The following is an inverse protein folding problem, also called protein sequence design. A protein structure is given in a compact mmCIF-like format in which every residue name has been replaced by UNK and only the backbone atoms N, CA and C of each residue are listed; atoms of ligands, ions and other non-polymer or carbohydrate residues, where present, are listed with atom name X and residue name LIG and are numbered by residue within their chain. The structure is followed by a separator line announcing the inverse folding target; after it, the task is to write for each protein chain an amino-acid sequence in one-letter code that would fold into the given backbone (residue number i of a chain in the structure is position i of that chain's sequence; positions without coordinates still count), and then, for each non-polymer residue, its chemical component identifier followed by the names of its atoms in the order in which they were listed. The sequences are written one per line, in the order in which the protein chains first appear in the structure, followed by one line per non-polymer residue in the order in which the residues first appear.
data_IF_249056731676
#
_entry.id   IF_249056731676
#
_cell.length_a   1.000
_cell.length_b   1.000
_cell.length_c   1.000
_cell.angle_alpha   90.00
_cell.angle_beta   90.00
_cell.angle_gamma   90.00
#
_symmetry.space_group_name_H-M   'P 1'
#
loop_
_entity.id
_entity.type
_entity.pdbx_description
1 polymer ?
#
# COMPACT_ATOMS: atom_id res chain seq x y z
N UNK A 1 -38.86 41.19 24.95
CA UNK A 1 -37.66 41.17 25.35
C UNK A 1 -37.03 39.27 25.02
N UNK A 2 -38.19 38.57 25.87
CA UNK A 2 -37.77 37.17 26.23
C UNK A 2 -38.28 36.17 25.06
N UNK A 3 -38.42 36.66 24.05
CA UNK A 3 -38.49 35.95 22.77
C UNK A 3 -37.30 35.66 21.95
N UNK A 4 -36.44 37.07 21.97
CA UNK A 4 -35.51 37.25 21.16
C UNK A 4 -33.98 36.29 21.56
N UNK A 5 -34.44 36.54 23.47
CA UNK A 5 -33.42 35.40 23.66
C UNK A 5 -33.40 33.91 23.18
N UNK A 6 -34.39 33.31 23.20
CA UNK A 6 -34.65 32.20 22.79
C UNK A 6 -34.13 31.59 21.41
N UNK A 7 -34.17 32.49 20.25
CA UNK A 7 -33.98 32.39 19.26
C UNK A 7 -32.70 32.42 18.50
N UNK A 8 -31.76 33.35 19.45
CA UNK A 8 -30.08 33.68 19.80
C UNK A 8 -29.63 32.19 20.35
N UNK A 9 -30.28 31.76 21.63
CA UNK A 9 -29.92 30.33 22.20
C UNK A 9 -30.05 29.09 20.98
N UNK A 10 -31.05 28.89 20.00
CA UNK A 10 -31.45 28.10 19.24
C UNK A 10 -30.05 28.23 18.33
N UNK A 11 -29.55 29.24 17.65
CA UNK A 11 -28.94 29.41 16.59
C UNK A 11 -27.33 28.76 17.42
N UNK A 12 -27.03 29.00 18.38
CA UNK A 12 -25.74 28.92 18.66
C UNK A 12 -25.53 27.40 18.95
N UNK A 13 -26.86 26.82 19.34
CA UNK A 13 -26.90 25.35 19.62
C UNK A 13 -26.90 24.55 18.10
N UNK A 14 -27.38 24.87 17.07
CA UNK A 14 -27.09 24.68 15.45
C UNK A 14 -25.18 24.85 15.27
N UNK A 15 -24.69 25.80 15.89
CA UNK A 15 -23.34 25.45 15.09
C UNK A 15 -22.22 24.47 15.68
N UNK A 16 -22.49 23.67 16.72
CA UNK A 16 -21.94 22.80 17.46
C UNK A 16 -22.49 21.17 16.85
N UNK A 17 -23.04 21.23 16.19
CA UNK A 17 -23.42 19.65 15.36
C UNK A 17 -22.42 19.86 14.09
N UNK A 18 -21.32 19.88 13.61
CA UNK A 18 -21.06 19.17 12.25
C UNK A 18 -19.25 19.03 12.44
N UNK A 19 -18.53 18.69 13.49
CA UNK A 19 -17.60 18.33 13.39
C UNK A 19 -17.80 16.67 12.71
N UNK A 20 -17.55 16.65 11.29
CA UNK A 20 -17.62 15.34 10.81
C UNK A 20 -16.22 15.06 10.79
N UNK A 21 -15.81 13.89 11.88
CA UNK A 21 -14.49 13.48 11.58
C UNK A 21 -13.85 13.11 10.10
N UNK A 22 -12.79 13.69 9.67
CA UNK A 22 -11.99 13.57 8.76
C UNK A 22 -12.17 12.00 8.89
N UNK A 23 -12.45 11.26 7.68
CA UNK A 23 -11.60 9.98 7.43
C UNK A 23 -10.11 9.97 7.17
N UNK A 24 -9.65 9.23 7.79
CA UNK A 24 -8.25 9.23 7.86
C UNK A 24 -7.79 8.00 6.70
N UNK A 25 -6.46 8.70 6.14
CA UNK A 25 -6.40 7.97 4.93
C UNK A 25 -5.84 6.19 5.52
N UNK A 26 -5.96 5.24 5.08
CA UNK A 26 -4.99 3.95 5.44
C UNK A 26 -3.48 4.29 5.75
N UNK A 27 -3.38 3.67 7.41
CA UNK A 27 -1.76 3.77 7.85
C UNK A 27 -0.64 2.91 6.80
N UNK A 28 0.34 3.52 6.63
CA UNK A 28 1.40 3.78 5.51
C UNK A 28 1.75 1.98 5.69
N UNK A 29 1.93 1.34 4.45
CA UNK A 29 2.76 -0.05 4.39
C UNK A 29 4.16 0.07 4.90
N UNK A 30 4.87 -0.79 5.74
CA UNK A 30 5.45 -1.41 6.42
C UNK A 30 6.39 -2.61 5.84
N UNK A 31 7.25 -2.59 4.94
CA UNK A 31 8.01 -3.90 3.77
C UNK A 31 8.71 -4.45 4.74
N UNK A 32 8.37 -5.80 4.87
CA UNK A 32 9.20 -7.01 5.66
C UNK A 32 10.27 -7.64 5.17
N UNK A 33 9.44 -7.99 4.09
CA UNK A 33 10.41 -8.87 3.21
C UNK A 33 9.88 -9.06 1.52
N UNK A 34 11.08 -8.85 0.86
CA UNK A 34 12.73 -8.59 0.84
C UNK A 34 12.84 -7.96 1.52
N UNK A 35 13.61 -7.67 2.76
CA UNK A 35 14.29 -6.98 3.12
C UNK A 35 15.16 -6.06 2.34
N UNK A 36 15.28 -4.70 2.84
CA UNK A 36 16.04 -3.32 1.60
C UNK A 36 17.22 -3.90 1.70
N UNK A 37 18.10 -4.39 -0.21
CA UNK A 37 19.41 -4.57 -0.29
C UNK A 37 19.46 -5.75 0.19
N UNK A 38 18.37 -6.77 0.70
CA UNK A 38 18.73 -7.98 0.30
C UNK A 38 19.17 -9.13 -0.71
N UNK A 39 19.70 -10.33 -0.45
CA UNK A 39 20.00 -11.13 -1.44
C UNK A 39 18.99 -12.46 -1.29
N UNK A 40 18.27 -12.80 -2.35
CA UNK A 40 17.04 -13.72 -1.84
C UNK A 40 17.35 -14.96 -3.19
N UNK A 41 17.22 -15.90 -2.99
CA UNK A 41 16.99 -17.16 -3.57
C UNK A 41 15.60 -17.17 -4.38
N UNK A 42 15.68 -17.13 -5.60
CA UNK A 42 14.50 -16.80 -6.28
C UNK A 42 13.23 -17.74 -6.32
N UNK A 43 13.64 -19.42 -5.76
CA UNK A 43 12.73 -20.58 -5.39
C UNK A 43 12.36 -19.86 -3.91
N UNK A 44 12.80 -18.83 -3.28
CA UNK A 44 12.25 -18.57 -2.15
C UNK A 44 11.79 -17.26 -1.76
N UNK A 45 11.68 -16.57 -2.91
CA UNK A 45 10.97 -14.86 -3.40
C UNK A 45 9.59 -14.88 -2.23
N UNK A 46 9.32 -14.19 -1.26
CA UNK A 46 7.95 -14.25 -0.42
C UNK A 46 7.95 -13.16 -0.63
N UNK A 47 7.10 -12.08 -0.11
CA UNK A 47 6.55 -10.87 -0.16
C UNK A 47 5.89 -10.64 1.09
N UNK A 48 6.77 -10.11 2.48
CA UNK A 48 5.67 -10.01 3.21
C UNK A 48 5.80 -7.99 3.69
N UNK A 49 4.35 -7.62 3.93
CA UNK A 49 4.08 -6.39 4.55
C UNK A 49 4.04 -6.31 6.01
N UNK A 50 3.22 -4.85 6.60
CA UNK A 50 2.58 -4.76 7.31
C UNK A 50 1.32 -3.64 7.85
N UNK A 51 0.79 -3.36 8.07
CA UNK A 51 -0.06 -1.90 7.79
C UNK A 51 -1.07 -2.10 6.77
N UNK A 52 -1.02 -0.75 5.91
CA UNK A 52 -2.67 -0.56 5.01
C UNK A 52 -3.38 -0.86 5.41
N UNK A 53 -3.86 -0.57 6.53
CA UNK A 53 -4.77 -0.76 8.01
C UNK A 53 -5.82 0.63 7.35
N UNK A 54 -6.91 0.52 7.34
CA UNK A 54 -7.72 2.24 7.95
C UNK A 54 -7.96 1.90 9.07
N UNK A 55 -7.41 2.97 10.08
CA UNK A 55 -7.82 2.75 11.19
C UNK A 55 -9.48 3.19 12.06
N UNK A 56 -10.15 3.59 11.07
CA UNK A 56 -11.42 3.65 11.13
C UNK A 56 -12.47 2.52 10.92
N UNK A 57 -11.98 1.51 10.66
CA UNK A 57 -12.58 0.24 9.76
C UNK A 57 -12.80 0.16 8.56
N UNK A 58 -12.82 1.60 7.46
CA UNK A 58 -13.00 1.22 5.91
C UNK A 58 -12.58 -0.01 5.35
N UNK A 59 -12.57 -0.29 4.15
CA UNK A 59 -12.16 -1.42 3.66
C UNK A 59 -10.89 -1.18 2.97
N UNK A 60 -9.98 -1.53 2.94
CA UNK A 60 -8.82 -1.13 2.21
C UNK A 60 -8.19 -2.06 1.54
N UNK A 61 -7.82 -2.59 0.13
CA UNK A 61 -7.07 -3.44 -0.94
C UNK A 61 -5.87 -2.89 -0.83
N UNK A 62 -4.88 -4.15 -1.00
CA UNK A 62 -3.01 -3.81 -1.34
C UNK A 62 -2.44 -4.29 -2.59
N UNK A 63 -2.15 -3.28 -3.18
CA UNK A 63 -1.27 -3.72 -4.52
C UNK A 63 -0.03 -3.90 -4.06
N UNK A 64 0.26 -5.43 -4.30
CA UNK A 64 2.17 -5.30 -4.50
C UNK A 64 2.16 -4.53 -6.33
N UNK A 65 3.47 -3.96 -6.13
CA UNK A 65 3.91 -3.44 -6.92
C UNK A 65 5.67 -3.57 -7.44
N UNK A 66 6.25 -4.39 -8.14
CA UNK A 66 7.39 -4.88 -8.54
C UNK A 66 7.96 -4.14 -9.45
N UNK A 67 9.75 -3.74 -9.66
CA UNK A 67 9.99 -3.33 -11.06
C UNK A 67 11.40 -3.27 -10.66
N UNK A 68 11.92 -3.22 -12.82
CA UNK A 68 13.11 -3.71 -12.88
C UNK A 68 14.29 -2.64 -12.37
N UNK A 69 13.74 -1.21 -12.73
CA UNK A 69 14.05 -0.39 -12.96
C UNK A 69 13.91 1.49 -11.99
N UNK A 70 12.92 0.56 -11.23
CA UNK A 70 12.31 1.82 -10.32
C UNK A 70 11.46 2.34 -11.34
N UNK A 71 10.94 2.76 -12.41
CA UNK A 71 10.30 3.79 -13.63
C UNK A 71 9.09 2.86 -14.18
N UNK A 72 9.40 2.00 -14.03
CA UNK A 72 7.80 1.09 -14.85
C UNK A 72 7.42 -0.13 -13.38
N UNK A 73 6.22 0.01 -13.10
CA UNK A 73 5.78 -0.86 -12.10
C UNK A 73 4.63 -1.92 -12.42
N UNK A 74 4.89 -3.22 -11.79
CA UNK A 74 4.00 -4.30 -12.30
C UNK A 74 3.30 -4.41 -11.11
N UNK A 75 1.74 -5.00 -11.14
CA UNK A 75 0.95 -4.90 -10.27
C UNK A 75 1.79 -6.80 -9.73
N UNK A 76 1.22 -7.25 -8.86
CA UNK A 76 1.71 -8.53 -8.78
C UNK A 76 -0.01 -9.21 -7.81
N UNK A 77 -0.84 -9.98 -9.05
CA UNK A 77 -2.54 -10.39 -8.57
C UNK A 77 -2.12 -11.93 -8.15
N UNK A 78 -2.77 -11.51 -6.39
CA UNK A 78 -2.47 -12.68 -5.83
C UNK A 78 -1.06 -13.09 -5.11
N UNK A 79 -1.04 -12.54 -3.85
CA UNK A 79 -0.41 -13.36 -2.94
C UNK A 79 0.83 -14.59 -2.90
N UNK A 80 0.13 -15.74 -3.59
CA UNK A 80 0.07 -16.90 -3.43
C UNK A 80 0.59 -17.37 -4.64
N UNK A 81 2.27 -17.52 -4.35
CA UNK A 81 3.33 -18.07 -4.79
C UNK A 81 3.85 -18.52 -6.19
N UNK A 82 3.17 -18.05 -7.25
CA UNK A 82 2.60 -18.25 -8.78
C UNK A 82 1.97 -16.31 -8.80
N UNK A 83 3.15 -15.51 -9.23
CA UNK A 83 3.05 -14.03 -9.65
C UNK A 83 2.18 -14.18 -11.04
N UNK A 84 1.08 -13.91 -11.05
CA UNK A 84 0.09 -13.88 -11.99
C UNK A 84 0.87 -12.18 -12.89
N UNK A 85 1.84 -11.71 -12.91
CA UNK A 85 1.98 -10.57 -13.12
C UNK A 85 3.26 -10.84 -15.15
N UNK A 86 2.96 -9.95 -15.43
CA UNK A 86 3.63 -9.70 -16.69
C UNK A 86 5.70 -9.71 -16.44
N UNK A 87 6.10 -9.47 -15.26
CA UNK A 87 7.30 -9.63 -14.83
C UNK A 87 7.40 -10.87 -14.50
N UNK A 88 8.81 -11.45 -15.34
CA UNK A 88 9.69 -13.07 -15.27
C UNK A 88 10.40 -12.25 -14.36
N UNK A 89 10.74 -13.07 -12.93
CA UNK A 89 12.24 -12.59 -12.15
C UNK A 89 12.83 -13.54 -12.84
N UNK A 90 14.15 -12.74 -12.58
CA UNK A 90 15.56 -13.77 -13.08
C UNK A 90 16.79 -13.60 -12.35
N UNK A 91 17.43 -15.16 -12.08
CA UNK A 91 18.78 -14.74 -11.30
C UNK A 91 19.43 -13.69 -11.60
N UNK A 92 20.56 -13.47 -10.21
CA UNK A 92 21.45 -12.22 -10.55
C UNK A 92 21.16 -10.97 -10.85
N UNK A 93 19.76 -11.03 -10.77
CA UNK A 93 18.96 -9.38 -11.21
C UNK A 93 18.66 -8.17 -9.89
N UNK A 94 18.99 -6.91 -9.77
CA UNK A 94 18.24 -6.28 -8.92
C UNK A 94 16.94 -5.99 -9.33
N UNK A 95 15.62 -6.04 -8.51
CA UNK A 95 14.65 -5.46 -8.04
C UNK A 95 13.97 -4.40 -7.06
N UNK A 96 12.74 -3.82 -7.49
CA UNK A 96 12.39 -2.89 -6.73
C UNK A 96 11.13 -3.44 -6.24
N UNK A 97 10.84 -2.95 -5.15
CA UNK A 97 9.20 -3.42 -4.62
C UNK A 97 8.59 -2.21 -3.92
N UNK A 98 7.38 -2.40 -3.75
CA UNK A 98 6.27 -1.27 -2.83
C UNK A 98 5.35 -1.88 -2.59
N UNK A 99 4.08 -1.35 -1.60
CA UNK A 99 2.96 -1.88 -1.62
C UNK A 99 2.00 -0.53 -1.94
N UNK A 100 1.07 -0.19 -1.91
CA UNK A 100 0.09 0.81 -2.74
C UNK A 100 -1.32 0.43 -1.67
N UNK A 101 -1.79 1.07 -0.87
CA UNK A 101 -2.62 0.35 0.34
C UNK A 101 -3.92 1.74 -0.22
N UNK A 102 -5.18 1.10 -0.96
CA UNK A 102 -6.25 2.29 -1.04
C UNK A 102 -7.40 1.63 -0.33
N UNK A 103 -8.16 2.56 0.23
CA UNK A 103 -9.54 2.58 0.45
C UNK A 103 -10.58 2.54 -0.54
N UNK A 104 -11.53 1.29 -0.50
CA UNK A 104 -12.55 1.36 -1.50
C UNK A 104 -14.04 1.11 -0.66
N UNK A 105 -15.24 1.15 -1.57
CA UNK A 105 -16.76 1.05 -0.99
C UNK A 105 -16.87 -0.25 -1.43
N UNK A 106 -17.52 -0.72 -0.20
CA UNK A 106 -17.55 -2.16 -0.36
C UNK A 106 -19.25 -2.31 -1.52
N UNK A 107 -19.41 -1.38 -1.49
CA UNK A 107 -20.81 -1.41 -2.29
C UNK A 107 -20.56 -0.37 -3.25
N UNK A 108 -20.22 0.36 -4.00
CA UNK A 108 -19.81 0.67 -5.06
C UNK A 108 -18.52 -0.03 -5.49
N UNK A 109 -18.03 -0.85 -6.48
CA UNK A 109 -17.20 -1.61 -6.81
C UNK A 109 -15.69 -0.75 -7.47
N UNK A 110 -15.42 0.46 -6.82
CA UNK A 110 -14.96 1.93 -7.30
C UNK A 110 -13.68 1.84 -5.64
N UNK A 111 -12.59 2.30 -5.62
CA UNK A 111 -11.47 2.87 -5.29
C UNK A 111 -11.92 3.96 -5.13
N UNK A 112 -11.99 4.89 -3.97
CA UNK A 112 -12.29 6.33 -3.57
C UNK A 112 -10.74 6.56 -3.79
N UNK A 113 -10.72 7.33 -5.04
CA UNK A 113 -9.59 8.22 -6.03
C UNK A 113 -9.22 8.81 -5.24
N UNK A 114 -7.73 9.32 -4.67
CA UNK A 114 -7.10 9.85 -3.86
C UNK A 114 -7.49 9.83 -2.24
N UNK A 115 -7.54 8.59 -2.20
CA UNK A 115 -7.71 7.78 -0.34
C UNK A 115 -6.30 6.36 -0.52
N UNK A 116 -5.89 7.28 -0.84
CA UNK A 116 -4.08 6.10 -0.72
C UNK A 116 -3.11 6.47 0.10
N UNK A 117 -2.44 5.39 0.32
CA UNK A 117 -1.01 5.42 0.98
C UNK A 117 0.05 4.73 0.49
N UNK A 118 1.29 4.86 0.38
CA UNK A 118 2.21 4.27 -0.30
C UNK A 118 3.53 3.74 0.39
N UNK A 119 3.76 2.52 0.61
CA UNK A 119 5.00 2.57 1.57
C UNK A 119 6.60 2.87 0.80
N UNK A 120 7.52 2.95 1.74
CA UNK A 120 8.70 3.36 1.04
C UNK A 120 9.09 2.51 -0.34
N UNK A 121 10.29 2.61 -1.13
CA UNK A 121 10.72 1.77 -2.43
C UNK A 121 11.62 0.54 -1.39
N UNK A 122 11.31 -0.67 -1.35
CA UNK A 122 12.96 -1.17 -1.09
C UNK A 122 13.47 -1.74 -2.71
N UNK A 123 14.93 -2.15 -2.37
CA UNK A 123 15.35 -3.10 -3.31
C UNK A 123 15.85 -4.37 -2.88
N UNK A 124 15.97 -5.33 -3.96
CA UNK A 124 16.57 -6.72 -3.23
C UNK A 124 17.51 -7.42 -4.60
N UNK A 125 18.21 -8.17 -4.39
CA UNK A 125 18.85 -8.55 -5.51
C UNK A 125 18.69 -10.61 -5.93
N UNK A 126 18.37 -10.95 -6.70
CA UNK A 126 17.87 -12.56 -7.04
C UNK A 126 19.62 -12.90 -6.89
N UNK A 127 19.81 -14.28 -6.30
CA UNK A 127 21.37 -14.71 -6.55
C UNK A 127 21.58 -15.19 -7.61
N UNK A 128 23.14 -14.81 -8.37
CA UNK A 128 23.04 -15.82 -9.29
C UNK A 128 24.11 -16.99 -9.04
N UNK A 129 23.44 -18.06 -10.13
CA UNK A 129 24.56 -19.12 -10.07
C UNK A 129 25.85 -19.21 -9.68
N UNK A 130 26.14 -20.11 -8.49
CA UNK A 130 27.54 -19.95 -8.87
C UNK A 130 28.49 -20.68 -9.82
N UNK A 131 28.06 -21.36 -10.13
CA UNK A 131 28.82 -21.67 -11.75
C UNK A 131 28.75 -19.88 -12.89
N UNK A 132 28.60 -19.43 -12.56
CA UNK A 132 28.28 -17.97 -13.27
C UNK A 132 29.95 -17.62 -12.38
N UNK A 133 30.28 -17.25 -11.60
CA UNK A 133 31.25 -16.21 -10.82
C UNK A 133 33.19 -17.14 -11.32
N UNK A 134 32.83 -17.90 -11.47
CA UNK A 134 34.00 -18.68 -11.26
C UNK A 134 34.74 -18.83 -12.95
N UNK A 135 34.01 -17.71 -14.15
CA UNK A 135 34.54 -17.63 -15.20
C UNK A 135 35.13 -16.55 -15.94
N UNK A 136 35.28 -15.32 -14.53
CA UNK A 136 35.27 -13.90 -14.48
C UNK A 136 37.12 -14.02 -14.19
#
# INVERSE_FOLDING_TARGET
MKQHVFLIALLLVTLWACEKDENKLPTEPVLLSPANGSVVDLSKLEFDFSGGIDPEGAYVANNLMVSEDSMAWYEIKNHAKVFDCELEFREGQKYYWKVQSFEYDESATQVIAGRMTESKVFHFYTNAPIWIVLKG
#
